data_IF_530334233136
#
_entry.id   IF_530334233136
#
_cell.length_a   1.000
_cell.length_b   1.000
_cell.length_c   1.000
_cell.angle_alpha   90.00
_cell.angle_beta   90.00
_cell.angle_gamma   90.00
#
_symmetry.space_group_name_H-M   'P 1'
#
loop_
_entity.id
_entity.type
_entity.pdbx_description
1 polymer ?
#
# COMPACT_ATOMS: atom_id res chain seq x y z
N UNK A 1 0.39 13.38 -18.02
CA UNK A 1 1.48 13.00 -17.24
C UNK A 1 1.23 11.53 -16.91
N UNK A 2 2.20 10.84 -17.20
CA UNK A 2 2.20 9.31 -16.99
C UNK A 2 1.46 8.62 -15.61
N UNK A 3 0.57 7.56 -15.78
CA UNK A 3 0.65 7.10 -14.28
C UNK A 3 1.73 6.53 -13.84
N UNK A 4 2.18 6.98 -13.21
CA UNK A 4 3.07 6.63 -12.78
C UNK A 4 2.31 5.67 -11.64
N UNK A 5 3.01 4.07 -11.16
CA UNK A 5 2.54 3.06 -10.53
C UNK A 5 3.24 3.21 -9.31
N UNK A 6 1.88 4.42 -8.72
CA UNK A 6 2.14 4.86 -7.18
C UNK A 6 2.30 3.76 -6.43
N UNK A 7 3.34 3.35 -5.82
CA UNK A 7 2.97 2.45 -4.40
C UNK A 7 2.85 2.65 -3.58
N UNK A 8 1.75 2.72 -3.24
CA UNK A 8 1.24 3.10 -1.96
C UNK A 8 1.22 2.49 -0.80
N UNK A 9 1.96 3.07 0.73
CA UNK A 9 2.23 2.00 1.65
C UNK A 9 0.92 2.63 2.52
N UNK A 10 0.04 1.67 2.71
CA UNK A 10 -0.80 2.16 3.61
C UNK A 10 -0.20 2.81 5.43
N UNK A 11 0.40 2.26 5.97
CA UNK A 11 1.29 2.80 7.04
C UNK A 11 1.44 3.97 6.90
N UNK A 12 2.15 4.63 5.63
CA UNK A 12 2.73 5.68 5.49
C UNK A 12 1.70 7.18 5.15
N UNK A 13 0.60 6.48 4.29
CA UNK A 13 -0.54 7.16 4.07
C UNK A 13 -1.55 7.60 5.33
N UNK A 14 -1.84 6.12 5.71
CA UNK A 14 -2.57 6.08 6.78
C UNK A 14 -3.07 7.20 8.09
N UNK A 15 -1.50 7.67 8.16
CA UNK A 15 -1.76 8.53 9.44
C UNK A 15 -2.82 9.85 9.30
N UNK A 16 -3.39 9.87 10.57
CA UNK A 16 -4.24 11.22 10.85
C UNK A 16 -3.59 12.40 10.75
N UNK A 17 -4.16 13.25 10.07
CA UNK A 17 -3.36 14.54 9.58
C UNK A 17 -2.12 13.99 7.98
N UNK A 18 -2.51 13.17 7.41
CA UNK A 18 -1.38 13.70 6.15
C UNK A 18 -2.53 13.65 5.02
N UNK A 19 -2.35 14.18 3.78
CA UNK A 19 -3.28 15.21 2.80
C UNK A 19 -3.59 13.75 2.02
N UNK A 20 -2.59 12.34 1.94
CA UNK A 20 -3.14 11.20 1.51
C UNK A 20 -3.45 10.50 2.32
N UNK A 21 -4.03 10.41 3.15
CA UNK A 21 -4.26 9.70 3.92
C UNK A 21 -5.84 9.07 3.29
N UNK A 22 -6.40 7.74 3.08
CA UNK A 22 -7.85 7.28 2.66
C UNK A 22 -8.58 7.48 4.17
N UNK A 23 -9.78 7.65 2.87
CA UNK A 23 -10.76 8.53 3.96
C UNK A 23 -11.34 6.80 4.68
N UNK A 24 -11.51 7.07 5.69
CA UNK A 24 -12.24 5.65 6.72
C UNK A 24 -13.86 5.39 6.21
N UNK A 25 -14.15 4.10 6.65
CA UNK A 25 -15.64 3.63 6.26
C UNK A 25 -16.35 3.81 8.27
N UNK A 26 -17.13 4.01 8.42
CA UNK A 26 -18.29 4.05 9.64
C UNK A 26 -17.58 3.04 10.44
N UNK A 27 -16.90 1.61 10.23
CA UNK A 27 -16.20 1.07 10.82
C UNK A 27 -14.96 0.65 10.87
N UNK A 28 -14.08 1.83 10.90
CA UNK A 28 -12.89 2.68 10.63
C UNK A 28 -11.74 1.66 9.55
N UNK A 29 -12.50 1.32 8.71
CA UNK A 29 -11.90 0.44 7.49
C UNK A 29 -11.34 1.81 6.36
N UNK A 30 -10.10 1.70 5.44
CA UNK A 30 -9.63 2.21 4.50
C UNK A 30 -10.59 2.03 3.52
N UNK A 31 -10.74 3.15 2.63
CA UNK A 31 -11.51 3.26 1.38
C UNK A 31 -10.79 3.62 0.55
N UNK A 32 -9.99 2.85 -0.52
CA UNK A 32 -9.51 2.66 -1.42
C UNK A 32 -10.40 3.10 -3.32
N UNK A 33 -9.86 3.48 -4.37
CA UNK A 33 -10.04 3.41 -5.48
C UNK A 33 -9.22 2.97 -6.08
N UNK A 34 -9.57 1.44 -6.59
CA UNK A 34 -9.04 0.34 -7.04
C UNK A 34 -9.16 0.40 -8.67
N UNK A 35 -7.94 0.84 -9.04
CA UNK A 35 -7.70 1.61 -10.50
C UNK A 35 -6.20 0.32 -10.96
N UNK A 36 -6.82 -0.44 -11.80
CA UNK A 36 -5.72 -1.98 -12.01
C UNK A 36 -5.18 -2.16 -13.22
N UNK A 37 -3.81 -2.30 -13.77
CA UNK A 37 -3.85 -1.80 -15.70
C UNK A 37 -3.51 -3.77 -15.78
N UNK A 38 -3.29 -4.13 -14.73
CA UNK A 38 -3.05 -5.70 -15.01
C UNK A 38 -4.43 -6.58 -15.55
N UNK A 39 -5.58 -6.29 -15.43
CA UNK A 39 -6.71 -6.45 -16.14
C UNK A 39 -6.96 -6.57 -17.42
N UNK A 40 -5.98 -5.49 -18.00
CA UNK A 40 -6.08 -4.93 -19.82
C UNK A 40 -5.45 -5.55 -20.32
N UNK A 41 -4.19 -6.19 -19.99
CA UNK A 41 -3.34 -6.64 -21.17
C UNK A 41 -4.13 -7.82 -21.51
N UNK A 42 -4.19 -8.01 -22.80
CA UNK A 42 -4.70 -9.23 -23.61
C UNK A 42 -4.00 -10.53 -23.43
N UNK A 43 -2.74 -10.30 -22.87
CA UNK A 43 -1.46 -11.07 -22.61
C UNK A 43 -1.65 -11.46 -20.90
N UNK A 44 -1.94 -11.07 -20.22
CA UNK A 44 -2.07 -11.30 -19.27
C UNK A 44 -3.05 -12.15 -18.86
N UNK A 45 -2.74 -13.43 -18.70
CA UNK A 45 -3.56 -14.87 -18.60
C UNK A 45 -3.82 -15.00 -17.14
N UNK A 46 -3.53 -13.10 -16.38
CA UNK A 46 -4.35 -13.83 -14.94
C UNK A 46 -5.77 -13.12 -14.74
N UNK A 47 -6.40 -13.98 -13.37
CA UNK A 47 -7.59 -13.67 -12.84
C UNK A 47 -7.75 -11.96 -12.89
N UNK A 48 -9.04 -11.27 -13.17
CA UNK A 48 -9.13 -10.31 -12.97
C UNK A 48 -8.36 -9.61 -11.56
N UNK A 49 -7.69 -8.67 -11.40
CA UNK A 49 -7.57 -8.31 -9.76
C UNK A 49 -8.54 -8.01 -8.94
N UNK A 50 -9.50 -7.25 -9.16
CA UNK A 50 -10.65 -7.08 -8.50
C UNK A 50 -11.60 -8.15 -8.10
N UNK A 51 -11.97 -9.03 -9.25
CA UNK A 51 -12.68 -10.55 -8.99
C UNK A 51 -11.15 -11.30 -7.83
N UNK A 52 -10.41 -11.47 -7.96
CA UNK A 52 -9.45 -12.41 -7.56
C UNK A 52 -9.69 -11.60 -5.73
N UNK A 53 -9.78 -10.35 -5.43
CA UNK A 53 -9.57 -9.73 -3.87
C UNK A 53 -10.80 -9.92 -3.94
N UNK A 54 -12.12 -10.45 -4.64
CA UNK A 54 -13.53 -10.56 -3.93
C UNK A 54 -13.92 -11.60 -3.72
N UNK A 55 -13.25 -12.69 -4.58
CA UNK A 55 -13.10 -14.38 -3.93
C UNK A 55 -11.88 -15.15 -2.69
N UNK A 56 -11.48 -13.98 -2.61
CA UNK A 56 -10.45 -14.41 -1.56
C UNK A 56 -11.24 -14.79 -0.05
N UNK A 57 -10.58 -16.15 0.41
CA UNK A 57 -11.15 -16.60 2.04
C UNK A 57 -10.62 -16.62 3.01
N UNK A 58 -10.50 -15.72 3.81
CA UNK A 58 -11.49 -14.55 4.31
C UNK A 58 -11.68 -13.28 3.40
N UNK A 59 -12.61 -12.93 3.42
CA UNK A 59 -12.54 -11.95 2.62
C UNK A 59 -11.46 -10.27 2.77
N UNK A 60 -11.00 -9.59 1.80
CA UNK A 60 -10.28 -9.11 1.58
C UNK A 60 -10.51 -7.60 1.74
N UNK A 61 -11.62 -7.33 0.56
CA UNK A 61 -11.90 -6.14 0.54
C UNK A 61 -13.39 -6.39 0.08
N UNK A 62 -14.08 -5.63 0.21
CA UNK A 62 -15.76 -5.12 -0.42
C UNK A 62 -16.04 -4.04 -1.01
N UNK A 63 -16.87 -4.00 -1.48
CA UNK A 63 -17.04 -3.02 -2.84
C UNK A 63 -18.13 -2.27 -2.29
N UNK A 64 -18.03 -0.95 -2.16
CA UNK A 64 -18.99 0.52 -1.89
C UNK A 64 -19.90 0.45 -2.54
N UNK A 65 -20.32 0.11 -4.13
CA UNK A 65 -20.93 0.32 -4.79
C UNK A 65 -20.39 1.44 -5.54
N UNK A 66 -19.63 2.64 -5.10
CA UNK A 66 -19.19 3.95 -6.06
C UNK A 66 -18.04 3.22 -6.44
N UNK A 67 -18.47 4.28 -8.44
CA UNK A 67 -17.75 3.96 -9.30
C UNK A 67 -17.11 5.42 -9.61
N UNK A 68 -16.01 5.91 -9.99
CA UNK A 68 -16.00 6.90 -10.93
C UNK A 68 -14.75 6.43 -11.98
N UNK A 69 -15.07 7.33 -12.49
CA UNK A 69 -14.22 7.82 -14.17
C UNK A 69 -13.09 7.79 -14.13
N UNK A 70 -12.02 7.72 -13.92
CA UNK A 70 -10.87 7.96 -14.03
C UNK A 70 -10.10 8.08 -15.23
N UNK A 71 -9.26 9.48 -15.33
CA UNK A 71 -8.37 9.70 -16.85
C UNK A 71 -7.53 8.99 -17.00
N UNK A 72 -7.47 8.23 -17.42
CA UNK A 72 -6.14 7.26 -17.66
C UNK A 72 -4.99 7.37 -19.28
N UNK A 73 -3.77 7.85 -18.99
CA UNK A 73 -2.94 8.03 -19.74
C UNK A 73 -2.55 6.80 -21.06
N UNK A 74 -2.87 6.73 -22.06
CA UNK A 74 -2.70 8.05 -22.97
C UNK A 74 -4.34 7.63 -23.04
N UNK A 75 -5.49 8.68 -23.05
CA UNK A 75 -6.37 9.38 -23.18
C UNK A 75 -7.85 8.15 -22.94
N UNK A 76 -7.69 7.41 -22.08
CA UNK A 76 -8.65 6.45 -21.84
C UNK A 76 -9.59 7.07 -20.66
N UNK A 77 -10.71 6.92 -20.93
CA UNK A 77 -11.76 6.54 -19.62
C UNK A 77 -11.87 5.97 -18.91
N UNK A 78 -11.36 5.45 -17.89
CA UNK A 78 -11.25 4.03 -16.58
C UNK A 78 -12.27 4.24 -15.97
N UNK A 79 -12.89 3.00 -15.67
CA UNK A 79 -14.33 2.83 -14.17
C UNK A 79 -13.28 2.76 -13.14
N UNK A 80 -12.69 3.18 -12.43
CA UNK A 80 -12.06 2.54 -10.64
C UNK A 80 -13.41 2.73 -9.80
N UNK A 81 -13.32 1.54 -9.41
CA UNK A 81 -13.97 1.13 -7.93
C UNK A 81 -13.82 1.45 -6.51
N UNK A 82 -14.65 2.18 -5.64
CA UNK A 82 -14.21 2.33 -4.57
C UNK A 82 -14.32 0.44 -3.76
N UNK A 83 -13.15 0.62 -3.02
CA UNK A 83 -13.65 -1.00 -2.08
C UNK A 83 -13.21 0.13 -0.59
N UNK A 84 -13.80 -1.16 0.33
CA UNK A 84 -13.59 -0.76 1.44
C UNK A 84 -12.30 -1.75 2.15
N UNK A 85 -11.51 -1.94 2.62
CA UNK A 85 -10.42 -2.92 2.83
C UNK A 85 -10.59 -3.70 4.47
N UNK A 86 -11.40 -4.98 4.07
CA UNK A 86 -11.56 -5.20 5.31
C UNK A 86 -10.75 -6.40 6.19
N UNK A 87 -9.38 -5.98 5.88
CA UNK A 87 -8.17 -7.24 6.25
C UNK A 87 -7.54 -5.61 7.27
N UNK A 88 -7.09 -6.63 8.41
CA UNK A 88 -6.18 -5.79 9.28
C UNK A 88 -5.05 -5.66 9.08
N UNK A 89 -4.12 -4.66 9.77
CA UNK A 89 -2.76 -4.41 9.59
C UNK A 89 -2.06 -5.69 9.53
N UNK A 90 -1.88 -6.58 10.07
CA UNK A 90 -1.46 -7.39 10.12
C UNK A 90 -1.55 -8.31 9.35
N UNK A 91 -2.85 -8.28 8.22
CA UNK A 91 -2.83 -8.83 6.74
C UNK A 91 -1.70 -8.31 5.66
N UNK A 92 -1.08 -7.42 5.88
CA UNK A 92 -0.46 -6.74 4.97
C UNK A 92 1.27 -7.16 5.33
N UNK A 93 1.64 -7.12 3.96
CA UNK A 93 3.16 -7.12 3.88
C UNK A 93 3.32 -5.71 4.84
N UNK A 94 4.64 -6.21 5.60
CA UNK A 94 4.90 -4.97 6.24
C UNK A 94 5.90 -4.05 5.60
N UNK A 95 6.54 -3.06 5.65
CA UNK A 95 7.75 -2.16 5.05
C UNK A 95 8.41 -2.00 6.19
N UNK A 96 9.92 -1.63 5.95
CA UNK A 96 11.15 -1.60 6.28
C UNK A 96 10.71 -0.15 6.49
N UNK A 97 10.77 0.42 7.75
CA UNK A 97 11.03 2.43 7.56
C UNK A 97 12.26 2.21 6.76
N UNK A 98 13.56 1.89 7.14
CA UNK A 98 14.27 2.35 6.66
C UNK A 98 15.24 2.04 4.85
N UNK A 99 15.20 1.04 4.65
CA UNK A 99 15.51 0.69 3.46
C UNK A 99 14.70 0.52 2.35
N UNK A 100 13.04 0.46 2.91
CA UNK A 100 11.81 0.25 2.41
C UNK A 100 11.84 -0.87 1.60
N UNK A 101 12.65 -2.00 2.01
CA UNK A 101 11.94 -3.32 1.80
C UNK A 101 11.05 -3.86 2.00
N UNK A 102 10.03 -4.82 1.59
CA UNK A 102 9.07 -5.26 2.08
C UNK A 102 8.87 -6.76 1.95
N UNK A 103 8.25 -6.81 3.56
CA UNK A 103 8.26 -8.06 3.93
C UNK A 103 7.62 -9.42 3.10
N UNK A 104 8.24 -10.15 2.68
CA UNK A 104 7.91 -11.27 1.79
C UNK A 104 7.51 -12.28 2.74
N UNK A 105 6.42 -12.99 2.79
CA UNK A 105 6.10 -14.36 3.60
C UNK A 105 7.15 -15.18 3.97
N UNK A 106 7.78 -15.45 5.02
CA UNK A 106 8.65 -15.78 5.25
C UNK A 106 9.02 -16.32 7.30
N UNK A 107 10.00 -16.50 7.47
CA UNK A 107 10.09 -17.15 9.22
C UNK A 107 10.54 -15.47 9.93
N UNK A 108 11.16 -14.65 8.79
CA UNK A 108 11.80 -13.10 9.19
C UNK A 108 10.42 -12.34 9.10
N UNK A 109 10.02 -11.85 10.57
CA UNK A 109 8.78 -10.91 10.71
C UNK A 109 9.82 -9.79 10.66
N UNK A 110 8.87 -8.94 10.45
CA UNK A 110 9.26 -7.53 10.70
C UNK A 110 9.46 -7.28 12.48
N UNK A 111 10.29 -6.88 13.10
CA UNK A 111 9.60 -6.11 14.34
C UNK A 111 8.97 -4.67 14.11
N UNK A 112 8.39 -4.27 15.39
CA UNK A 112 8.10 -2.86 15.51
C UNK A 112 9.33 -1.96 15.93
N UNK A 113 9.12 -0.98 15.65
CA UNK A 113 10.51 0.09 15.43
C UNK A 113 9.90 1.23 16.72
N UNK A 114 8.73 1.25 16.93
CA UNK A 114 8.09 2.15 18.35
C UNK A 114 6.56 1.64 18.31
N UNK A 115 6.37 1.91 19.83
CA UNK A 115 5.12 1.66 20.53
C UNK A 115 4.29 2.93 20.16
N UNK A 116 4.48 3.65 19.23
CA UNK A 116 3.74 5.06 18.93
C UNK A 116 2.84 4.08 17.97
N UNK A 117 1.31 3.67 18.52
CA UNK A 117 0.20 3.22 18.05
C UNK A 117 -0.27 3.89 17.03
N UNK A 118 -0.05 5.58 16.72
CA UNK A 118 -0.19 6.06 15.54
C UNK A 118 0.63 5.59 14.42
N UNK A 119 1.39 5.11 14.42
CA UNK A 119 2.06 5.17 13.24
C UNK A 119 3.24 4.05 13.66
N UNK A 120 2.50 2.64 13.13
CA UNK A 120 3.28 1.20 13.03
C UNK A 120 4.49 1.40 12.12
N UNK A 121 5.71 1.46 12.54
CA UNK A 121 6.47 1.48 11.82
C UNK A 121 7.66 -0.08 12.43
N UNK A 122 7.91 -0.71 10.93
CA UNK A 122 8.62 -1.70 11.12
C UNK A 122 10.23 -1.45 10.55
N UNK A 123 10.80 -2.54 11.40
CA UNK A 123 12.46 -2.69 10.89
C UNK A 123 12.65 -4.43 10.66
N UNK A 124 13.42 -4.39 9.05
CA UNK A 124 13.89 -5.71 9.05
C UNK A 124 15.14 -6.05 9.48
N UNK A 125 15.37 -7.21 9.78
CA UNK A 125 16.76 -7.65 10.46
C UNK A 125 17.50 -7.46 10.13
N UNK A 126 18.29 -6.81 8.82
CA UNK A 126 19.05 -6.51 8.47
C UNK A 126 19.44 -4.94 8.76
N UNK A 127 18.72 -4.06 8.72
CA UNK A 127 18.52 -2.93 9.54
C UNK A 127 18.56 -2.83 11.10
N UNK A 128 17.92 -3.44 11.51
CA UNK A 128 18.10 -3.73 13.02
C UNK A 128 19.34 -4.27 13.52
N UNK A 129 20.44 -4.79 12.51
CA UNK A 129 21.81 -5.19 12.86
C UNK A 129 22.59 -3.84 12.34
N UNK A 130 22.08 -2.82 12.63
CA UNK A 130 22.72 -1.61 11.66
C UNK A 130 23.06 -0.48 12.97
N UNK A 131 24.02 0.24 12.33
CA UNK A 131 24.30 1.57 13.42
C UNK A 131 23.23 2.45 13.02
N UNK A 132 22.62 3.26 14.22
CA UNK A 132 21.68 4.18 14.10
C UNK A 132 22.82 5.40 13.18
N UNK A 133 23.60 5.45 12.52
CA UNK A 133 24.10 6.58 11.55
C UNK A 133 23.55 5.83 10.65
N UNK A 134 23.84 5.00 10.62
CA UNK A 134 24.07 3.75 8.78
C UNK A 134 22.18 4.12 8.14
N UNK A 135 21.49 3.61 9.76
CA UNK A 135 19.73 3.64 9.48
C UNK A 135 19.22 4.98 9.19
N UNK A 136 20.08 5.91 9.88
CA UNK A 136 19.17 7.39 9.55
C UNK A 136 19.89 7.69 8.19
N UNK A 137 20.48 7.51 7.41
CA UNK A 137 21.31 7.67 6.21
C UNK A 137 20.80 6.64 4.98
N UNK A 138 19.92 5.86 5.59
CA UNK A 138 19.59 4.68 4.31
C UNK A 138 17.81 5.55 4.76
N UNK A 139 17.20 6.21 5.69
CA UNK A 139 16.23 6.85 5.62
C UNK A 139 16.20 7.80 4.92
N UNK A 140 16.82 9.01 5.06
CA UNK A 140 17.55 10.51 4.22
C UNK A 140 17.44 9.85 2.92
N UNK A 141 18.10 9.08 2.37
CA UNK A 141 18.38 8.17 1.07
C UNK A 141 16.87 7.97 0.40
N UNK A 142 15.85 7.24 1.19
CA UNK A 142 14.67 6.76 0.70
C UNK A 142 13.75 8.41 0.75
N UNK A 143 13.64 9.04 1.42
CA UNK A 143 13.18 10.08 1.62
C UNK A 143 13.79 11.11 0.00
N UNK A 144 14.49 11.04 0.02
CA UNK A 144 15.06 12.15 -1.51
C UNK A 144 14.65 10.97 -2.52
N UNK A 145 14.63 10.12 -2.87
CA UNK A 145 14.21 9.23 -3.75
C UNK A 145 12.42 8.87 -3.92
N UNK A 146 12.21 8.94 -2.82
CA UNK A 146 10.31 9.23 -3.09
C UNK A 146 9.97 11.21 -3.14
N UNK A 147 11.00 11.64 -3.13
CA UNK A 147 10.65 13.56 -3.35
C UNK A 147 10.75 13.75 -4.91
N UNK A 148 11.59 12.74 -5.16
CA UNK A 148 11.86 13.34 -6.75
C UNK A 148 11.34 12.58 -7.81
N UNK A 149 9.51 12.45 -7.86
CA UNK A 149 8.63 11.58 -8.79
C UNK A 149 7.80 11.97 -8.73
#
# INVERSE_FOLDING_TARGET
MAATRRWATLNCSTSPGMAEAPTLSSAGHPLIWLDCDIDRDPRSVGPDLLNTLLSADPPVVRPTGRMCTMVAEPGGARVAHEVEILMGEDGFSRMCCYCGDTELAGPHSFKLCSSDNARSRYICSACEGQTAAKRTLLWTLRRHWFRGL
#
